data_IF_867255476149
#
_entry.id   IF_867255476149
#
_cell.length_a   1.000
_cell.length_b   1.000
_cell.length_c   1.000
_cell.angle_alpha   90.00
_cell.angle_beta   90.00
_cell.angle_gamma   90.00
#
_symmetry.space_group_name_H-M   'P 1'
#
loop_
_entity.id
_entity.type
_entity.pdbx_description
1 polymer ?
#
# COMPACT_ATOMS: atom_id res chain seq x y z
N UNK A 1 4.89 1.02 -1.89
CA UNK A 1 4.36 2.43 -2.76
C UNK A 1 3.69 3.52 -1.91
N UNK A 2 2.79 2.96 -0.54
CA UNK A 2 2.54 4.17 0.05
C UNK A 2 3.88 5.05 0.88
N UNK A 3 4.97 4.34 0.79
CA UNK A 3 5.94 4.76 1.44
C UNK A 3 6.57 5.84 -0.03
N UNK A 4 7.08 5.35 -0.93
CA UNK A 4 7.36 6.06 -1.60
C UNK A 4 6.75 7.00 -1.99
N UNK A 5 5.35 7.29 -2.29
CA UNK A 5 4.50 8.44 -2.91
C UNK A 5 4.36 9.36 -2.01
N UNK A 6 4.70 9.08 -0.06
CA UNK A 6 4.92 9.76 0.75
C UNK A 6 5.72 10.66 0.78
N UNK A 7 7.31 10.23 0.33
CA UNK A 7 8.24 10.39 -0.04
C UNK A 7 8.52 11.55 -1.27
N UNK A 8 7.99 11.54 -1.78
CA UNK A 8 7.61 12.42 -2.92
C UNK A 8 7.07 13.55 -2.41
N UNK A 9 7.71 14.92 -3.38
CA UNK A 9 7.19 16.46 -3.08
C UNK A 9 5.73 16.35 -3.98
N UNK A 10 4.79 15.78 -3.65
CA UNK A 10 3.19 15.44 -3.90
C UNK A 10 2.86 16.95 -4.02
N UNK A 11 3.18 17.56 -2.51
CA UNK A 11 2.54 19.05 -2.41
C UNK A 11 2.85 20.32 -3.60
N UNK A 12 4.10 19.80 -4.20
CA UNK A 12 4.93 20.59 -5.28
C UNK A 12 3.70 20.68 -6.67
N UNK A 13 3.22 19.32 -6.71
CA UNK A 13 2.54 19.10 -7.95
C UNK A 13 0.97 19.86 -8.20
N UNK A 14 1.16 19.78 -9.56
CA UNK A 14 -0.75 20.23 -9.56
C UNK A 14 -1.88 19.62 -9.20
N UNK A 15 -3.23 20.58 -8.50
CA UNK A 15 -3.59 19.91 -6.98
C UNK A 15 -4.33 18.59 -7.96
N UNK A 16 -4.39 18.59 -9.27
CA UNK A 16 -4.99 17.18 -9.39
C UNK A 16 -4.21 16.02 -9.42
N UNK A 17 -3.33 16.27 -9.61
CA UNK A 17 -1.73 14.97 -9.55
C UNK A 17 -1.78 14.29 -8.48
N UNK A 18 -1.43 15.82 -7.37
CA UNK A 18 -1.67 15.26 -5.59
C UNK A 18 -2.73 15.15 -5.06
N UNK A 19 -4.01 14.91 -5.75
CA UNK A 19 -4.83 14.56 -5.32
C UNK A 19 -4.95 12.86 -5.42
N UNK A 20 -4.49 12.54 -7.04
CA UNK A 20 -4.21 10.93 -7.64
C UNK A 20 -3.28 10.40 -6.26
N UNK A 21 -2.26 11.04 -6.14
CA UNK A 21 -1.37 10.55 -5.08
C UNK A 21 -2.00 10.21 -3.84
N UNK A 22 -2.74 11.09 -3.35
CA UNK A 22 -3.19 11.02 -1.65
C UNK A 22 -4.15 10.00 -1.84
N UNK A 23 -4.96 9.62 -2.96
CA UNK A 23 -6.06 8.67 -3.21
C UNK A 23 -5.12 7.17 -3.06
N UNK A 24 -3.88 7.40 -3.78
CA UNK A 24 -2.95 6.05 -4.04
C UNK A 24 -2.27 5.48 -2.65
N UNK A 25 -2.36 6.62 -1.94
CA UNK A 25 -1.73 6.80 -0.57
C UNK A 25 -2.49 5.85 0.31
N UNK A 26 -3.88 6.60 0.44
CA UNK A 26 -4.91 5.52 0.99
C UNK A 26 -5.29 4.54 0.78
N UNK A 27 -5.32 3.99 -0.68
CA UNK A 27 -5.53 2.82 -1.16
C UNK A 27 -4.74 1.62 -0.26
N UNK A 28 -3.52 2.00 -0.46
CA UNK A 28 -1.98 1.21 -0.52
C UNK A 28 -1.65 1.28 0.99
N UNK A 29 -2.04 2.04 1.81
CA UNK A 29 -2.15 1.59 3.02
C UNK A 29 -2.30 0.55 3.21
N UNK A 30 -3.38 -0.29 3.23
CA UNK A 30 -3.72 -1.50 3.65
C UNK A 30 -2.52 -2.24 2.48
N UNK A 31 -1.84 -3.49 3.22
CA UNK A 31 -0.88 -4.21 2.22
C UNK A 31 -1.92 -5.36 1.60
N UNK A 32 -1.06 -5.91 0.38
CA UNK A 32 -2.23 -6.83 -0.48
C UNK A 32 -1.78 -7.80 0.65
N UNK A 33 -2.56 -8.62 1.03
CA UNK A 33 -2.67 -9.85 1.79
C UNK A 33 -3.46 -10.87 0.91
N UNK A 34 -2.18 -11.68 0.52
CA UNK A 34 -2.80 -12.61 -0.38
C UNK A 34 -3.66 -13.77 0.59
N UNK A 35 -4.64 -14.06 0.60
CA UNK A 35 -5.35 -15.18 2.00
C UNK A 35 -5.57 -16.58 1.41
N UNK A 36 -4.87 -17.90 1.84
CA UNK A 36 -5.12 -19.17 1.72
C UNK A 36 -6.61 -19.71 2.18
N UNK A 37 -7.66 -19.86 0.76
CA UNK A 37 -9.11 -20.19 1.35
C UNK A 37 -9.86 -18.93 2.17
N UNK A 38 -9.34 -18.07 2.23
CA UNK A 38 -9.95 -16.23 3.03
C UNK A 38 -9.90 -16.78 4.46
N UNK A 39 -8.63 -17.83 4.87
CA UNK A 39 -8.82 -18.25 6.12
C UNK A 39 -7.35 -17.70 7.00
N UNK A 40 -6.24 -17.42 5.86
CA UNK A 40 -4.86 -16.68 6.49
C UNK A 40 -4.24 -15.84 5.61
N UNK A 41 -3.57 -14.78 5.51
CA UNK A 41 -2.73 -14.27 5.21
C UNK A 41 -1.64 -14.92 4.84
N UNK A 42 -1.28 -15.21 3.34
CA UNK A 42 -0.03 -15.92 3.40
C UNK A 42 1.39 -14.62 3.32
N UNK A 43 1.34 -14.95 4.23
CA UNK A 43 2.85 -13.85 4.27
C UNK A 43 4.46 -14.48 4.70
N UNK A 44 5.59 -14.32 4.77
CA UNK A 44 6.59 -14.68 5.22
C UNK A 44 6.77 -15.44 6.64
N UNK A 45 5.93 -14.74 7.36
CA UNK A 45 5.96 -15.02 8.53
C UNK A 45 5.20 -16.14 8.80
N UNK A 46 4.21 -16.24 8.17
CA UNK A 46 3.34 -17.66 7.92
C UNK A 46 4.28 -18.67 7.28
N UNK A 47 4.92 -18.78 6.06
CA UNK A 47 6.11 -19.72 6.05
C UNK A 47 6.68 -20.27 7.26
N UNK A 48 7.37 -19.61 7.75
CA UNK A 48 8.77 -19.00 8.45
C UNK A 48 7.80 -19.70 9.65
N UNK A 49 6.91 -20.08 10.21
CA UNK A 49 5.72 -20.23 11.33
C UNK A 49 5.27 -21.78 11.30
N UNK A 50 6.38 -22.71 10.94
CA UNK A 50 5.96 -23.71 10.41
C UNK A 50 7.02 -24.51 10.99
#
# INVERSE_FOLDING_TARGET
IHYAAYFNKWYTLNPKDARDIIFLMIRTNEPLYLTAGKVFPMTMATFCNV
#
